data_IF_974073302823
#
_entry.id   IF_974073302823
#
_cell.length_a   1.000
_cell.length_b   1.000
_cell.length_c   1.000
_cell.angle_alpha   90.00
_cell.angle_beta   90.00
_cell.angle_gamma   90.00
#
_symmetry.space_group_name_H-M   'P 1'
#
loop_
_entity.id
_entity.type
_entity.pdbx_description
1 polymer ?
#
# COMPACT_ATOMS: atom_id res chain seq x y z
N UNK A 1 -30.35 -18.24 47.37
CA UNK A 1 -29.89 -16.81 47.80
C UNK A 1 -28.22 -16.66 47.89
N UNK A 2 -28.24 -17.27 48.89
CA UNK A 2 -26.55 -17.28 49.75
C UNK A 2 -25.46 -17.94 48.77
N UNK A 3 -25.74 -18.87 48.10
CA UNK A 3 -24.93 -19.81 47.37
C UNK A 3 -24.40 -18.67 45.98
N UNK A 4 -25.29 -18.70 45.78
CA UNK A 4 -24.97 -17.35 44.37
C UNK A 4 -24.55 -15.76 45.20
N UNK A 5 -24.71 -15.33 46.14
CA UNK A 5 -23.83 -14.40 46.91
C UNK A 5 -22.68 -14.49 47.17
N UNK A 6 -22.10 -16.17 47.19
CA UNK A 6 -20.90 -16.13 47.71
C UNK A 6 -19.74 -16.60 45.94
N UNK A 7 -20.34 -17.12 45.20
CA UNK A 7 -20.02 -17.76 43.71
C UNK A 7 -19.71 -16.02 42.83
N UNK A 8 -20.88 -15.29 42.82
CA UNK A 8 -20.47 -14.02 42.20
C UNK A 8 -19.72 -13.19 42.53
N UNK A 9 -18.98 -13.17 43.68
CA UNK A 9 -17.35 -12.12 43.99
C UNK A 9 -16.13 -13.43 43.33
N UNK A 10 -16.71 -14.27 43.45
CA UNK A 10 -15.23 -15.23 42.97
C UNK A 10 -15.25 -15.34 41.39
N UNK A 11 -16.47 -15.32 40.77
CA UNK A 11 -16.41 -15.02 39.67
C UNK A 11 -16.11 -13.62 38.75
N UNK A 12 -16.04 -12.64 39.87
CA UNK A 12 -16.02 -11.19 39.38
C UNK A 12 -14.61 -10.90 39.51
N UNK A 13 -13.29 -11.79 40.82
CA UNK A 13 -12.66 -11.57 40.61
C UNK A 13 -11.86 -12.59 39.56
N UNK A 14 -12.32 -13.87 39.16
CA UNK A 14 -11.32 -14.36 37.90
C UNK A 14 -11.87 -13.22 36.66
N UNK A 15 -13.13 -12.78 35.86
CA UNK A 15 -13.44 -11.98 35.08
C UNK A 15 -12.44 -10.76 35.59
N UNK A 16 -12.00 -9.92 36.35
CA UNK A 16 -11.52 -8.82 36.69
C UNK A 16 -9.77 -9.08 36.11
N UNK A 17 -9.27 -9.97 36.36
CA UNK A 17 -7.97 -10.44 36.09
C UNK A 17 -7.84 -10.72 34.43
N UNK A 18 -8.81 -11.35 33.69
CA UNK A 18 -9.04 -11.75 31.99
C UNK A 18 -9.31 -10.55 31.48
N UNK A 19 -10.44 -9.24 31.92
CA UNK A 19 -10.42 -8.34 31.61
C UNK A 19 -9.55 -7.25 31.46
N UNK A 20 -8.83 -7.23 32.46
CA UNK A 20 -7.69 -6.56 32.57
C UNK A 20 -6.36 -6.74 31.53
N UNK A 21 -6.26 -8.26 31.36
CA UNK A 21 -5.10 -8.46 30.49
C UNK A 21 -5.45 -8.22 28.76
N UNK A 22 -7.02 -8.17 28.55
CA UNK A 22 -7.84 -8.04 27.29
C UNK A 22 -7.49 -6.37 27.54
N UNK A 23 -7.93 -5.71 28.28
CA UNK A 23 -8.28 -4.33 27.94
C UNK A 23 -7.28 -3.79 28.09
N UNK A 24 -5.74 -4.02 28.64
CA UNK A 24 -4.29 -3.55 28.28
C UNK A 24 -3.12 -3.94 26.75
N UNK A 25 -3.80 -5.22 26.30
CA UNK A 25 -3.23 -5.85 25.21
C UNK A 25 -4.26 -5.24 23.77
N UNK A 26 -5.03 -5.84 23.89
CA UNK A 26 -6.27 -4.54 22.64
C UNK A 26 -5.96 -3.40 22.33
N UNK A 27 -5.76 -2.29 22.71
CA UNK A 27 -5.50 -1.19 22.52
C UNK A 27 -3.83 -0.81 21.95
N UNK A 28 -2.98 -1.47 21.60
CA UNK A 28 -1.75 -2.00 21.04
C UNK A 28 -1.66 -2.81 20.03
N UNK A 29 -2.83 -3.87 19.79
CA UNK A 29 -3.18 -4.64 18.79
C UNK A 29 -3.92 -4.19 17.75
N UNK A 30 -4.88 -3.07 18.29
CA UNK A 30 -5.83 -1.62 16.95
C UNK A 30 -4.94 -1.48 16.03
N UNK A 31 -3.79 -0.67 15.91
CA UNK A 31 -3.19 0.25 15.37
C UNK A 31 -2.29 -0.96 14.61
N UNK A 32 -2.12 -2.21 14.85
CA UNK A 32 -1.47 -3.39 14.04
C UNK A 32 -2.28 -3.83 13.16
N UNK A 33 -3.79 -4.04 13.51
CA UNK A 33 -4.74 -4.66 12.50
C UNK A 33 -5.14 -3.63 11.59
N UNK A 34 -5.33 -2.08 12.10
CA UNK A 34 -6.12 -0.83 11.51
C UNK A 34 -4.65 -1.07 10.16
N UNK A 35 -3.62 -0.62 10.68
CA UNK A 35 -2.57 -0.27 9.45
C UNK A 35 -2.67 -1.98 9.02
N UNK A 36 -2.41 -2.91 8.83
CA UNK A 36 -2.27 -4.15 8.16
C UNK A 36 -3.99 -4.11 7.14
N UNK A 37 -5.48 -3.67 7.60
CA UNK A 37 -6.31 -3.80 6.78
C UNK A 37 -6.08 -2.24 5.95
N UNK A 38 -5.17 -1.35 6.02
CA UNK A 38 -4.74 -0.39 5.17
C UNK A 38 -3.86 -1.11 4.10
N UNK A 39 -3.00 -1.79 4.30
CA UNK A 39 -1.97 -2.62 3.46
C UNK A 39 -3.11 -3.72 2.77
N UNK A 40 -3.92 -4.53 3.25
CA UNK A 40 -5.08 -5.51 2.11
C UNK A 40 -5.44 -4.78 1.28
N UNK A 41 -6.05 -3.31 1.68
CA UNK A 41 -6.90 -2.63 0.96
C UNK A 41 -6.08 -2.11 0.27
N UNK A 42 -4.42 -1.51 0.07
CA UNK A 42 -3.71 -1.41 -0.98
C UNK A 42 -3.28 -2.31 -1.78
N UNK A 43 -3.26 -4.01 -1.02
CA UNK A 43 -3.00 -4.78 -2.11
C UNK A 43 -3.37 -5.20 -3.30
N UNK A 44 -5.19 -5.23 -2.61
CA UNK A 44 -6.28 -5.41 -3.13
C UNK A 44 -6.32 -4.45 -5.01
N UNK A 45 -5.96 -3.32 -4.13
CA UNK A 45 -6.28 -2.54 -5.53
C UNK A 45 -5.05 -2.49 -6.24
N UNK A 46 -3.26 -2.96 -5.73
CA UNK A 46 -2.55 -2.75 -6.49
C UNK A 46 -2.73 -4.44 -7.42
N UNK A 47 -3.32 -5.54 -6.89
CA UNK A 47 -3.76 -6.94 -7.54
C UNK A 47 -4.40 -6.27 -8.79
N UNK A 48 -5.64 -5.40 -8.44
CA UNK A 48 -6.71 -5.53 -9.27
C UNK A 48 -5.91 -4.62 -10.59
N UNK A 49 -4.98 -3.50 -10.51
CA UNK A 49 -4.49 -2.55 -11.30
C UNK A 49 -3.28 -3.52 -12.18
N UNK A 50 -2.80 -4.49 -11.74
CA UNK A 50 -1.73 -5.82 -12.14
C UNK A 50 -2.65 -6.47 -13.10
N UNK A 51 -3.86 -6.89 -12.60
CA UNK A 51 -4.69 -7.74 -13.08
C UNK A 51 -5.68 -7.39 -14.91
N UNK A 52 -5.21 -5.90 -14.56
CA UNK A 52 -5.76 -5.41 -16.05
C UNK A 52 -4.34 -4.61 -16.58
N UNK A 53 -3.77 -4.83 -16.09
CA UNK A 53 -2.05 -4.37 -17.02
C UNK A 53 -2.23 -4.99 -18.21
N UNK A 54 -1.57 -4.40 -19.23
CA UNK A 54 -1.03 -4.52 -20.60
C UNK A 54 0.68 -5.22 -20.41
N UNK A 55 1.54 -4.10 -19.32
CA UNK A 55 2.71 -4.21 -19.28
C UNK A 55 3.56 -3.72 -18.04
N UNK A 56 4.78 -4.20 -17.69
CA UNK A 56 5.40 -3.27 -16.58
C UNK A 56 6.27 -2.67 -16.97
N UNK A 57 6.15 -1.73 -17.37
CA UNK A 57 7.43 -1.31 -18.49
C UNK A 57 8.82 -0.75 -17.05
N UNK A 58 9.36 -0.57 -17.67
CA UNK A 58 11.19 -0.02 -17.18
C UNK A 58 10.84 1.48 -16.75
N UNK A 59 10.43 1.84 -17.68
CA UNK A 59 9.96 3.56 -17.81
C UNK A 59 9.55 3.97 -18.52
N UNK A 60 8.62 5.38 -18.26
CA UNK A 60 7.41 6.00 -18.09
C UNK A 60 7.62 7.33 -18.26
N UNK A 61 7.47 8.46 -18.96
CA UNK A 61 7.21 9.75 -19.24
C UNK A 61 8.31 10.41 -17.94
N UNK A 62 9.44 9.86 -18.37
CA UNK A 62 11.10 10.46 -17.33
C UNK A 62 11.10 9.70 -16.09
N UNK A 63 9.83 9.10 -15.87
CA UNK A 63 9.82 7.96 -14.00
C UNK A 63 10.64 6.39 -14.47
N UNK A 64 11.21 6.18 -13.49
CA UNK A 64 12.07 4.82 -13.99
C UNK A 64 10.98 4.18 -12.60
N UNK A 65 11.10 2.53 -13.53
CA UNK A 65 10.31 1.72 -12.21
C UNK A 65 11.50 1.04 -11.69
N UNK A 66 11.18 0.82 -10.17
CA UNK A 66 12.55 -0.18 -9.24
C UNK A 66 12.27 0.02 -7.76
N UNK A 67 12.78 0.25 -6.52
CA UNK A 67 12.31 -0.33 -5.57
C UNK A 67 11.42 0.58 -4.72
N UNK A 68 11.25 1.72 -5.29
CA UNK A 68 10.34 3.05 -4.79
C UNK A 68 9.66 3.42 -5.55
N UNK A 69 9.58 2.90 -6.76
CA UNK A 69 8.43 3.21 -7.66
C UNK A 69 7.88 1.88 -8.86
N UNK A 70 6.95 1.60 -8.71
CA UNK A 70 5.89 0.86 -9.36
C UNK A 70 5.34 1.08 -10.93
N UNK A 71 5.90 1.30 -11.97
CA UNK A 71 5.09 1.57 -12.99
C UNK A 71 4.18 0.08 -13.54
N UNK A 72 3.36 0.37 -13.76
CA UNK A 72 1.56 -0.45 -14.15
C UNK A 72 1.04 -0.03 -15.51
N UNK A 73 1.19 -0.35 -16.84
CA UNK A 73 0.79 -0.44 -17.78
C UNK A 73 -0.41 -0.25 -18.41
N UNK A 74 -1.40 0.34 -18.03
CA UNK A 74 -2.48 0.05 -18.93
C UNK A 74 -3.31 0.62 -20.00
N UNK A 75 -4.16 0.19 -20.80
CA UNK A 75 -4.93 1.13 -22.36
C UNK A 75 -5.18 2.41 -21.55
N UNK A 76 -5.88 2.91 -20.69
CA UNK A 76 -5.70 4.22 -20.47
C UNK A 76 -4.88 5.11 -20.01
N UNK A 77 -3.21 4.63 -19.52
CA UNK A 77 -2.29 4.95 -19.03
C UNK A 77 -1.56 4.32 -18.45
N UNK A 78 -0.46 4.98 -17.77
CA UNK A 78 0.09 4.32 -16.82
C UNK A 78 0.11 4.31 -15.11
N UNK A 79 -0.10 3.51 -14.46
CA UNK A 79 -0.33 3.68 -12.98
C UNK A 79 0.90 3.44 -12.22
N UNK A 80 1.14 4.36 -11.35
CA UNK A 80 2.24 4.46 -10.62
C UNK A 80 2.05 4.18 -9.33
N UNK A 81 2.94 3.29 -8.87
CA UNK A 81 2.56 3.30 -6.95
C UNK A 81 4.12 3.77 -6.77
N UNK A 82 4.42 4.82 -6.25
CA UNK A 82 5.20 5.52 -5.01
C UNK A 82 5.29 5.19 -3.91
N UNK A 83 6.81 4.34 -2.99
CA UNK A 83 6.91 4.17 -2.38
C UNK A 83 7.48 5.43 -1.03
N UNK A 84 7.20 5.75 -0.13
CA UNK A 84 7.62 6.93 0.97
C UNK A 84 8.05 6.47 2.31
N UNK A 85 8.40 7.31 2.91
CA UNK A 85 8.62 6.45 4.56
C UNK A 85 7.82 5.91 5.02
N UNK A 86 6.41 6.59 5.15
CA UNK A 86 5.24 6.59 5.46
C UNK A 86 4.10 6.07 5.13
N UNK A 87 3.95 6.80 3.93
CA UNK A 87 2.96 6.18 2.93
C UNK A 87 2.84 5.77 1.54
N UNK A 88 2.08 4.97 0.97
CA UNK A 88 1.72 4.61 -0.44
C UNK A 88 1.32 5.29 -1.41
N UNK A 89 1.56 6.08 -2.72
CA UNK A 89 0.46 6.78 -3.32
C UNK A 89 0.49 6.11 -4.29
N UNK A 90 -0.37 5.87 -4.93
CA UNK A 90 -0.63 5.65 -6.50
C UNK A 90 -1.36 7.10 -7.23
N UNK A 91 -0.87 7.31 -8.35
CA UNK A 91 -1.46 7.95 -9.11
C UNK A 91 -1.90 7.34 -10.78
N UNK A 92 -2.41 7.88 -11.89
CA UNK A 92 -2.02 7.64 -13.54
C UNK A 92 -1.85 9.11 -13.88
N UNK A 93 -0.51 8.42 -14.92
CA UNK A 93 0.05 9.27 -15.58
C UNK A 93 -0.95 9.04 -16.92
N UNK A 94 -1.04 10.00 -17.95
CA UNK A 94 -1.62 9.84 -18.99
C UNK A 94 -0.55 10.33 -20.00
N UNK A 95 0.06 10.22 -21.05
CA UNK A 95 0.76 11.04 -21.92
C UNK A 95 0.30 12.14 -22.01
N UNK A 96 0.84 13.43 -22.09
CA UNK A 96 0.01 14.79 -22.83
C UNK A 96 -0.24 14.83 -24.29
N UNK A 97 -1.18 14.72 -24.55
CA UNK A 97 -1.81 14.64 -25.60
C UNK A 97 -1.24 16.12 -26.11
N UNK A 98 -0.13 15.80 -27.04
CA UNK A 98 0.40 16.65 -27.64
C UNK A 98 -0.68 17.98 -28.26
N UNK A 99 -0.87 19.21 -27.91
CA UNK A 99 -1.40 20.39 -27.62
C UNK A 99 -1.65 20.54 -29.15
N UNK A 100 -2.66 19.54 -30.35
CA UNK A 100 -3.01 20.68 -31.55
C UNK A 100 -2.95 22.05 -31.80
N UNK A 101 -1.61 22.34 -31.95
CA UNK A 101 -1.39 23.98 -31.89
C UNK A 101 -2.40 24.85 -32.66
N UNK A 102 -2.76 25.66 -31.48
CA UNK A 102 -3.20 26.99 -31.88
C UNK A 102 -2.34 28.21 -30.97
N UNK A 103 -1.97 28.60 -31.71
CA UNK A 103 -1.16 29.97 -31.24
C UNK A 103 -1.72 30.75 -30.46
N UNK A 104 -1.43 31.57 -29.87
CA UNK A 104 -0.53 32.40 -29.31
C UNK A 104 -0.62 33.52 -28.15
N UNK A 105 0.21 33.45 -27.31
CA UNK A 105 1.89 34.71 -27.09
C UNK A 105 2.37 34.62 -26.07
N UNK A 106 3.38 35.35 -25.61
CA UNK A 106 4.31 35.22 -24.90
C UNK A 106 4.57 35.07 -23.04
N UNK A 107 5.77 34.62 -22.92
CA UNK A 107 6.19 34.51 -21.06
C UNK A 107 7.19 33.35 -21.19
N UNK A 108 8.28 33.91 -20.35
CA UNK A 108 9.58 32.84 -20.59
C UNK A 108 9.64 31.51 -19.53
N UNK A 109 10.19 30.38 -20.38
CA UNK A 109 9.99 28.86 -19.99
C UNK A 109 10.63 28.85 -18.52
N UNK A 110 10.34 28.37 -18.01
CA UNK A 110 11.15 27.34 -17.25
C UNK A 110 10.03 25.75 -17.47
N UNK A 111 10.58 24.93 -18.24
CA UNK A 111 10.10 23.33 -18.69
C UNK A 111 10.23 22.21 -17.26
N UNK A 112 9.66 21.81 -16.49
CA UNK A 112 9.59 20.69 -16.48
C UNK A 112 8.25 19.84 -16.74
N UNK A 113 7.99 19.41 -17.33
CA UNK A 113 6.92 18.33 -18.03
C UNK A 113 5.96 18.39 -16.75
N UNK A 114 4.58 18.68 -16.59
CA UNK A 114 3.88 18.31 -15.40
C UNK A 114 2.65 17.25 -15.74
N UNK A 115 3.37 16.05 -16.09
CA UNK A 115 2.41 15.14 -16.35
C UNK A 115 1.16 15.30 -15.00
N UNK A 116 -0.17 15.54 -15.53
CA UNK A 116 -1.25 15.98 -15.14
C UNK A 116 -1.54 14.36 -14.52
N UNK A 117 -1.67 14.15 -12.97
CA UNK A 117 -1.60 12.80 -12.50
C UNK A 117 -3.17 13.39 -12.05
N UNK A 118 -4.44 12.44 -12.93
CA UNK A 118 -5.61 12.97 -12.85
C UNK A 118 -6.47 12.28 -11.29
N UNK A 119 -5.70 11.21 -11.23
CA UNK A 119 -6.18 10.58 -10.07
C UNK A 119 -5.52 9.60 -9.05
N UNK A 120 -5.47 10.72 -7.67
CA UNK A 120 -4.45 9.72 -6.75
C UNK A 120 -5.46 9.05 -5.55
N UNK A 121 -4.22 8.24 -5.21
CA UNK A 121 -5.05 8.13 -3.64
C UNK A 121 -3.67 7.54 -2.50
N UNK A 122 -3.64 8.04 -1.39
CA UNK A 122 -3.01 7.79 -1.13
C UNK A 122 -2.71 6.54 0.68
N UNK A 123 -2.05 5.59 0.89
CA UNK A 123 -2.45 4.96 2.23
C UNK A 123 -1.42 5.22 3.19
N UNK A 124 -1.73 5.81 4.50
CA UNK A 124 -1.00 6.05 5.20
C UNK A 124 -0.72 4.89 5.92
N UNK A 125 0.73 4.50 6.29
CA UNK A 125 1.60 3.16 6.76
C UNK A 125 2.76 3.25 7.42
N UNK A 126 2.74 3.99 8.45
CA UNK A 126 4.19 4.67 8.84
C UNK A 126 4.59 3.65 9.60
N UNK A 127 4.29 2.88 9.50
CA UNK A 127 5.19 1.44 10.41
C UNK A 127 5.15 0.37 9.42
N UNK A 128 4.86 0.08 8.40
CA UNK A 128 4.70 -0.82 7.47
C UNK A 128 5.91 -0.76 6.81
N UNK A 129 5.95 -1.71 6.35
CA UNK A 129 7.48 -2.15 5.53
C UNK A 129 6.59 -2.50 3.78
N UNK A 130 6.95 -2.16 3.17
CA UNK A 130 6.31 -2.82 1.41
C UNK A 130 7.32 -2.48 0.69
N UNK A 131 7.51 -3.99 0.09
CA UNK A 131 8.98 -4.60 -0.48
C UNK A 131 7.90 -4.77 -2.14
N UNK A 132 8.37 -4.36 -3.19
CA UNK A 132 8.18 -4.97 -4.60
C UNK A 132 9.42 -5.02 -5.67
N UNK A 133 8.68 -6.57 -6.04
CA UNK A 133 9.98 -6.86 -7.30
C UNK A 133 8.84 -7.25 -8.66
N UNK A 134 9.41 -6.55 -9.41
CA UNK A 134 9.08 -6.71 -10.84
C UNK A 134 9.86 -7.90 -11.43
N UNK A 135 9.16 -9.15 -11.98
CA UNK A 135 9.51 -10.35 -12.44
C UNK A 135 9.44 -10.17 -14.01
N UNK A 136 10.81 -10.50 -14.45
CA UNK A 136 11.12 -10.04 -15.99
C UNK A 136 11.41 -11.22 -16.95
N UNK A 137 10.86 -11.62 -18.23
CA UNK A 137 11.15 -12.62 -19.31
C UNK A 137 11.46 -12.32 -20.49
N UNK A 138 12.73 -12.14 -21.47
CA UNK A 138 12.81 -11.15 -21.78
C UNK A 138 12.86 -9.88 -22.21
N UNK A 139 12.86 -8.89 -20.81
CA UNK A 139 12.83 -7.59 -20.85
C UNK A 139 11.58 -7.10 -20.67
N UNK A 140 10.35 -7.94 -20.56
CA UNK A 140 9.05 -7.79 -20.53
C UNK A 140 8.76 -8.22 -19.03
N UNK A 141 8.31 -7.32 -18.17
CA UNK A 141 7.66 -7.51 -17.15
C UNK A 141 6.76 -8.29 -17.05
N UNK A 142 6.56 -9.61 -16.47
CA UNK A 142 5.49 -10.18 -16.40
C UNK A 142 3.93 -10.51 -15.06
N UNK A 143 5.36 -10.24 -14.37
CA UNK A 143 4.89 -10.58 -12.52
C UNK A 143 4.98 -9.26 -11.62
N UNK A 144 4.88 -8.81 -10.95
CA UNK A 144 5.24 -8.07 -9.33
C UNK A 144 4.62 -9.15 -8.33
N UNK A 145 5.77 -9.21 -7.72
CA UNK A 145 6.16 -10.06 -6.13
C UNK A 145 5.79 -8.65 -5.26
N UNK A 146 5.10 -9.13 -4.33
CA UNK A 146 4.72 -7.86 -3.19
C UNK A 146 4.93 -8.20 -1.83
N UNK A 147 5.83 -7.68 -1.16
CA UNK A 147 6.20 -8.59 0.27
C UNK A 147 5.85 -7.19 1.04
N UNK A 148 5.03 -7.55 2.80
CA UNK A 148 4.48 -6.39 3.09
C UNK A 148 4.67 -7.28 4.18
N UNK A 149 5.06 -6.17 5.63
CA UNK A 149 4.69 -6.50 7.09
C UNK A 149 4.54 -4.96 8.14
N UNK A 150 4.18 -5.24 9.02
CA UNK A 150 3.94 -4.30 10.25
C UNK A 150 5.43 -4.15 11.46
N UNK A 151 5.94 -2.98 11.19
CA UNK A 151 6.98 -3.34 12.53
C UNK A 151 5.85 -3.09 13.79
N UNK A 152 6.32 -3.62 14.84
CA UNK A 152 5.43 -3.22 15.94
C UNK A 152 6.77 -3.39 17.11
N UNK A 153 6.24 -2.17 17.66
CA UNK A 153 7.89 -1.90 18.88
C UNK A 153 7.31 -2.43 20.60
N UNK A 154 7.43 -3.82 20.93
CA UNK A 154 7.42 -4.24 21.91
C UNK A 154 8.04 -4.28 23.01
N UNK A 155 8.20 -3.01 24.06
CA UNK A 155 9.05 -3.10 25.15
C UNK A 155 10.32 -2.49 24.19
N UNK A 156 11.73 -3.07 24.22
CA UNK A 156 12.92 -2.72 23.30
C UNK A 156 13.09 -3.87 22.19
N UNK A 157 12.28 -4.53 21.69
CA UNK A 157 12.14 -5.39 20.54
C UNK A 157 11.25 -4.36 19.69
N UNK A 158 11.78 -4.57 18.14
CA UNK A 158 10.88 -4.24 17.13
C UNK A 158 10.78 -5.75 16.80
N UNK A 159 9.11 -6.04 16.59
CA UNK A 159 8.99 -7.09 16.04
C UNK A 159 8.24 -7.08 14.32
N UNK A 160 8.60 -7.93 13.83
CA UNK A 160 7.44 -8.57 12.62
C UNK A 160 6.53 -8.45 12.76
N UNK A 161 5.16 -8.33 12.45
CA UNK A 161 3.57 -8.73 12.46
C UNK A 161 2.92 -8.55 10.90
N UNK A 162 2.54 -9.55 10.90
CA UNK A 162 1.10 -9.73 9.73
C UNK A 162 1.96 -9.63 8.00
N UNK A 163 2.96 -10.48 8.39
CA UNK A 163 3.86 -10.92 7.41
C UNK A 163 3.10 -11.25 6.05
N UNK A 164 2.78 -10.60 4.56
CA UNK A 164 2.63 -11.41 3.76
C UNK A 164 3.59 -11.00 2.39
N UNK A 165 3.58 -12.34 1.60
CA UNK A 165 3.95 -12.11 0.46
C UNK A 165 3.36 -12.68 -0.71
N UNK A 166 2.85 -11.75 -1.71
CA UNK A 166 1.92 -12.00 -2.83
C UNK A 166 2.69 -11.69 -4.40
N UNK A 167 2.35 -12.36 -5.32
CA UNK A 167 2.84 -12.98 -6.10
C UNK A 167 1.12 -12.32 -7.50
N UNK A 168 1.69 -11.51 -8.29
CA UNK A 168 0.25 -10.91 -8.85
C UNK A 168 0.80 -10.65 -10.69
N UNK A 169 0.45 -11.83 -11.64
CA UNK A 169 0.24 -11.51 -13.14
C UNK A 169 -0.06 -10.80 -13.69
N UNK A 170 0.77 -10.14 -14.67
CA UNK A 170 -0.24 -9.40 -15.38
C UNK A 170 -0.93 -9.68 -15.99
N UNK A 171 -2.65 -9.32 -16.38
CA UNK A 171 -3.44 -10.04 -17.22
C UNK A 171 -4.09 -10.75 -16.90
N UNK A 172 -3.89 -11.47 -15.27
CA UNK A 172 -4.41 -12.43 -14.59
C UNK A 172 -6.16 -12.50 -14.73
N UNK A 173 -7.04 -11.52 -15.44
CA UNK A 173 -8.34 -12.06 -15.63
C UNK A 173 -8.57 -13.33 -15.75
#
# INVERSE_FOLDING_TARGET
>A
MLVVMVIIPFAALALDRLLYAFLMDIPRSSRVVQENTILLNMLSQMRDDINKATGLPVAFAGRSSGDEMLLIEQPDGVICYQLTKEQVLRYVLKEPVAATEQSEVDGPSTSLHSVAATQSRIWPVPNAVVQWQVLRSNDKGYAVQVSTYVKQQLREKWQKKMANSHLYFVGAL
#
